data_IF_221526081189
#
_entry.id   IF_221526081189
#
_cell.length_a   1.000
_cell.length_b   1.000
_cell.length_c   1.000
_cell.angle_alpha   90.00
_cell.angle_beta   90.00
_cell.angle_gamma   90.00
#
_symmetry.space_group_name_H-M   'P 1'
#
loop_
_entity.id
_entity.type
_entity.pdbx_description
1 polymer ?
#
# COMPACT_ATOMS: atom_id res chain seq x y z
N UNK A 1 7.70 -21.87 -13.15
CA UNK A 1 8.13 -21.55 -11.81
C UNK A 1 7.92 -22.18 -10.87
N UNK A 2 8.17 -23.14 -9.97
CA UNK A 2 7.40 -23.22 -8.63
C UNK A 2 8.53 -22.02 -7.47
N UNK A 3 7.69 -22.28 -6.76
CA UNK A 3 7.91 -21.51 -5.49
C UNK A 3 7.43 -22.23 -4.16
N UNK A 4 7.88 -22.06 -3.20
CA UNK A 4 6.94 -22.77 -1.25
C UNK A 4 8.10 -22.72 -0.47
N UNK A 5 7.49 -22.96 0.85
CA UNK A 5 8.23 -23.49 1.90
C UNK A 5 9.10 -24.92 1.37
N UNK A 6 10.04 -25.33 2.70
CA UNK A 6 10.78 -25.70 2.14
C UNK A 6 10.39 -27.59 2.28
N UNK A 7 9.03 -27.98 2.68
CA UNK A 7 8.40 -29.14 2.77
C UNK A 7 7.88 -29.28 1.44
N UNK A 8 7.21 -28.05 0.73
CA UNK A 8 6.69 -28.28 -0.83
C UNK A 8 7.41 -28.50 -1.71
N UNK A 9 8.62 -27.52 -1.67
CA UNK A 9 10.23 -27.59 -2.62
C UNK A 9 10.49 -29.01 -2.37
N UNK A 10 10.80 -29.72 -1.52
CA UNK A 10 11.45 -31.02 -1.53
C UNK A 10 10.58 -31.92 -2.05
N UNK A 11 9.08 -32.10 -1.89
CA UNK A 11 8.03 -33.06 -2.23
C UNK A 11 8.10 -33.17 -3.81
N UNK A 12 8.30 -31.74 -4.80
CA UNK A 12 8.17 -31.43 -5.77
C UNK A 12 9.70 -31.86 -6.83
N UNK A 13 10.94 -31.94 -5.74
CA UNK A 13 12.25 -32.06 -6.11
C UNK A 13 12.07 -33.74 -6.46
N UNK A 14 11.35 -34.41 -5.49
CA UNK A 14 11.63 -35.59 -5.20
C UNK A 14 10.62 -36.63 -6.46
N UNK A 15 10.00 -35.80 -7.11
CA UNK A 15 8.98 -36.21 -8.22
C UNK A 15 9.74 -35.58 -9.59
N UNK A 16 11.03 -34.82 -9.97
CA UNK A 16 11.73 -34.19 -10.67
C UNK A 16 12.41 -35.80 -11.37
N UNK A 17 12.75 -35.68 -12.73
CA UNK A 17 13.97 -36.78 -13.09
C UNK A 17 15.30 -36.37 -12.49
N UNK A 18 16.01 -37.52 -12.08
CA UNK A 18 17.51 -37.31 -11.35
C UNK A 18 18.51 -36.46 -12.23
N UNK A 19 18.29 -36.63 -13.45
CA UNK A 19 19.36 -36.21 -14.27
C UNK A 19 19.16 -34.75 -15.24
N UNK A 20 17.94 -33.90 -14.00
CA UNK A 20 17.95 -32.28 -14.60
C UNK A 20 18.60 -31.96 -13.43
N UNK A 21 19.11 -30.87 -13.89
CA UNK A 21 19.83 -30.32 -12.82
C UNK A 21 18.67 -28.36 -12.59
N UNK A 22 18.64 -28.37 -11.20
CA UNK A 22 17.83 -27.32 -10.96
C UNK A 22 18.65 -26.03 -9.91
N UNK A 23 18.14 -24.91 -10.20
CA UNK A 23 18.62 -23.74 -9.53
C UNK A 23 18.01 -23.26 -8.38
N UNK A 24 18.32 -23.18 -6.94
CA UNK A 24 17.35 -22.66 -6.27
C UNK A 24 17.85 -21.58 -5.54
N UNK A 25 16.78 -20.60 -5.40
CA UNK A 25 16.87 -19.44 -4.83
C UNK A 25 15.91 -18.71 -3.66
N UNK A 26 16.39 -18.18 -2.86
CA UNK A 26 15.52 -17.62 -2.21
C UNK A 26 14.70 -16.48 -2.76
N UNK A 27 13.30 -17.09 -2.55
CA UNK A 27 12.15 -15.81 -2.69
C UNK A 27 12.31 -14.48 -2.12
N UNK A 28 12.82 -13.15 -2.16
CA UNK A 28 12.78 -12.38 -1.97
C UNK A 28 11.56 -11.47 -2.67
N UNK A 29 10.08 -11.31 -1.86
CA UNK A 29 9.01 -10.60 -2.73
C UNK A 29 10.15 -9.16 -2.66
N UNK A 30 9.49 -8.81 -4.15
CA UNK A 30 9.87 -7.53 -4.49
C UNK A 30 9.10 -6.44 -4.02
N UNK A 31 9.05 -5.97 -3.04
CA UNK A 31 8.12 -5.08 -2.48
C UNK A 31 7.50 -4.01 -3.00
N UNK A 32 8.38 -3.51 -3.62
CA UNK A 32 8.25 -1.94 -3.29
C UNK A 32 7.94 -1.10 -4.58
N UNK A 33 8.83 -1.96 -5.48
CA UNK A 33 8.64 -1.10 -6.99
C UNK A 33 6.93 -1.83 -7.35
N UNK A 34 6.62 -2.79 -7.34
CA UNK A 34 5.02 -3.62 -7.89
C UNK A 34 4.71 -2.87 -7.33
N UNK A 35 4.21 -2.58 -5.99
CA UNK A 35 2.99 -1.81 -5.47
C UNK A 35 2.66 -0.90 -5.65
N UNK A 36 4.14 -0.08 -5.36
CA UNK A 36 4.29 1.69 -5.39
C UNK A 36 3.72 2.17 -6.93
N UNK A 37 4.15 1.46 -7.58
CA UNK A 37 3.76 1.76 -9.13
C UNK A 37 1.89 1.65 -9.25
N UNK A 38 1.71 0.25 -9.01
CA UNK A 38 0.09 -0.02 -8.85
C UNK A 38 -0.49 1.17 -8.41
N UNK A 39 -0.06 1.60 -6.83
CA UNK A 39 -0.45 2.47 -5.81
C UNK A 39 -0.72 3.59 -6.84
N UNK A 40 0.04 4.61 -7.52
CA UNK A 40 0.11 5.57 -8.12
C UNK A 40 -0.73 5.59 -9.43
N UNK A 41 -0.74 4.59 -10.04
CA UNK A 41 -1.17 4.34 -11.43
C UNK A 41 -2.71 4.11 -11.02
N UNK A 42 -3.09 3.63 -9.75
CA UNK A 42 -4.82 3.22 -9.86
C UNK A 42 -5.07 4.69 -9.28
N UNK A 43 -4.39 5.32 -8.64
CA UNK A 43 -4.31 6.97 -7.83
C UNK A 43 -4.87 7.37 -8.78
N UNK A 44 -3.90 7.58 -9.95
CA UNK A 44 -4.10 8.64 -11.15
C UNK A 44 -5.61 8.53 -11.63
N UNK A 45 -5.74 6.95 -12.08
CA UNK A 45 -7.12 6.69 -12.78
C UNK A 45 -8.59 7.10 -11.51
N UNK A 46 -8.19 6.76 -10.63
CA UNK A 46 -9.61 6.82 -9.38
C UNK A 46 -9.44 8.48 -9.90
N UNK A 47 -8.53 9.28 -9.28
CA UNK A 47 -8.22 10.86 -9.20
C UNK A 47 -9.08 11.34 -10.83
N UNK A 48 -8.77 10.72 -11.59
CA UNK A 48 -9.92 11.33 -13.07
C UNK A 48 -11.36 11.31 -13.01
N UNK A 49 -11.36 10.08 -12.55
CA UNK A 49 -12.80 9.30 -12.29
C UNK A 49 -13.51 10.38 -11.49
N UNK A 50 -13.25 10.86 -10.53
CA UNK A 50 -13.70 11.38 -9.26
C UNK A 50 -13.73 12.90 -9.51
N UNK A 51 -12.74 13.52 -10.67
CA UNK A 51 -12.25 15.17 -11.11
C UNK A 51 -11.75 15.88 -9.96
N UNK A 52 -10.62 15.20 -8.84
CA UNK A 52 -10.49 15.75 -7.96
C UNK A 52 -8.53 15.24 -8.40
N UNK A 53 -7.74 16.49 -7.78
CA UNK A 53 -6.43 16.49 -7.78
C UNK A 53 -5.71 15.40 -7.28
N UNK A 54 -4.81 14.88 -7.90
CA UNK A 54 -4.41 13.57 -7.13
C UNK A 54 -3.00 13.28 -5.95
N UNK A 55 -2.82 14.81 -5.53
CA UNK A 55 -2.41 14.85 -4.52
C UNK A 55 -3.52 15.00 -3.19
N UNK A 56 -4.38 15.72 -3.75
CA UNK A 56 -6.13 15.79 -2.54
C UNK A 56 -6.50 14.31 -2.60
N UNK A 57 -6.34 13.78 -3.64
CA UNK A 57 -7.17 12.21 -3.44
C UNK A 57 -6.17 11.25 -2.06
N UNK A 58 -4.83 11.53 -2.43
CA UNK A 58 -3.65 10.81 -1.92
C UNK A 58 -3.62 11.15 -0.48
N UNK A 59 -3.81 12.56 -0.23
CA UNK A 59 -4.13 13.13 1.18
C UNK A 59 -5.30 12.70 2.10
N UNK A 60 -6.54 12.29 1.21
CA UNK A 60 -7.29 11.97 1.26
C UNK A 60 -7.39 10.17 2.04
N UNK A 61 -6.61 9.42 1.38
CA UNK A 61 -6.51 7.79 1.26
C UNK A 61 -5.24 8.12 2.75
N UNK A 62 -4.97 8.86 3.17
CA UNK A 62 -3.37 8.97 4.05
C UNK A 62 -4.40 9.12 5.63
N UNK A 63 -5.12 10.06 5.08
CA UNK A 63 -5.93 10.16 6.40
C UNK A 63 -6.87 9.22 6.79
N UNK A 64 -7.32 8.41 5.88
CA UNK A 64 -8.09 7.49 6.10
C UNK A 64 -7.59 6.12 6.26
N UNK A 65 -6.40 5.49 5.97
CA UNK A 65 -6.02 4.31 6.15
C UNK A 65 -4.54 4.11 6.14
N UNK A 66 -3.33 5.68 6.50
CA UNK A 66 -2.21 5.44 7.13
C UNK A 66 -1.93 5.40 8.51
N UNK A 67 -0.95 5.22 8.97
CA UNK A 67 -0.51 5.31 10.20
C UNK A 67 -0.38 6.86 10.61
N UNK A 68 -1.32 6.87 12.11
CA UNK A 68 -1.70 8.05 12.76
C UNK A 68 -0.71 8.20 13.97
N UNK A 69 -0.50 9.35 14.37
CA UNK A 69 0.24 9.86 15.83
C UNK A 69 -0.03 10.86 16.47
N UNK A 70 -0.02 10.99 17.55
CA UNK A 70 -0.29 12.62 17.64
C UNK A 70 0.70 13.33 18.35
N UNK A 71 0.74 14.50 17.92
CA UNK A 71 2.09 15.57 18.76
C UNK A 71 1.18 16.77 19.01
N UNK A 72 2.00 17.21 20.49
CA UNK A 72 1.68 17.99 21.55
C UNK A 72 2.72 19.54 21.12
N UNK A 73 2.67 20.50 20.75
CA UNK A 73 3.35 21.42 20.58
C UNK A 73 2.76 22.92 21.43
N UNK A 74 3.96 23.86 22.24
CA UNK A 74 3.01 24.76 22.58
C UNK A 74 2.09 25.84 21.17
N UNK A 75 1.54 25.89 21.43
CA UNK A 75 -0.02 26.54 20.53
C UNK A 75 0.80 27.78 19.70
N UNK A 76 1.78 28.28 20.31
CA UNK A 76 2.78 29.93 20.03
C UNK A 76 3.65 29.21 18.65
N UNK A 77 3.89 28.11 18.62
CA UNK A 77 5.08 27.05 17.13
C UNK A 77 3.78 26.94 16.34
N UNK A 78 4.67 26.78 14.97
CA UNK A 78 4.17 26.21 14.25
C UNK A 78 4.82 25.20 14.08
N UNK A 79 3.96 24.18 13.14
CA UNK A 79 4.18 22.63 13.15
C UNK A 79 4.88 22.84 11.44
N UNK A 80 6.43 22.06 11.54
CA UNK A 80 7.62 22.55 10.65
C UNK A 80 8.08 21.15 10.30
N UNK A 81 8.34 20.41 9.01
CA UNK A 81 9.29 19.34 8.49
C UNK A 81 8.24 17.98 8.74
N UNK A 82 6.85 18.63 9.06
CA UNK A 82 5.63 17.41 8.82
C UNK A 82 4.50 17.78 7.64
N UNK A 83 4.57 17.14 6.22
CA UNK A 83 3.72 17.09 5.15
C UNK A 83 2.61 17.04 5.58
N UNK A 84 1.96 15.75 6.31
CA UNK A 84 0.75 15.49 6.42
C UNK A 84 -0.06 15.60 7.79
N UNK A 85 -0.56 16.59 8.11
CA UNK A 85 -1.63 16.65 9.44
C UNK A 85 -2.37 17.53 10.03
N UNK A 86 -2.98 17.30 10.45
CA UNK A 86 -4.48 17.89 10.38
C UNK A 86 -4.26 18.77 12.04
N UNK A 87 -4.52 19.70 12.62
CA UNK A 87 -4.25 20.50 13.39
C UNK A 87 -6.20 20.09 14.23
N UNK A 88 -6.04 19.48 15.50
CA UNK A 88 -7.45 18.96 16.36
C UNK A 88 -7.71 20.05 17.08
N UNK A 89 -6.97 19.95 17.70
CA UNK A 89 -7.60 20.88 19.29
C UNK A 89 -6.32 22.03 19.78
N UNK A 90 -6.91 22.67 20.74
CA UNK A 90 -6.37 23.64 21.33
C UNK A 90 -6.55 23.44 22.65
N UNK A 91 -5.43 22.74 23.72
CA UNK A 91 -5.85 22.74 25.35
C UNK A 91 -4.94 23.64 25.95
N UNK A 92 -5.86 24.10 27.26
CA UNK A 92 -4.59 24.70 28.31
C UNK A 92 -4.42 23.58 29.41
N UNK A 93 -2.56 23.78 29.94
CA UNK A 93 -2.57 22.97 30.76
C UNK A 93 -1.35 24.05 31.90
N UNK A 94 -1.45 23.96 32.94
CA UNK A 94 -0.73 24.71 33.42
C UNK A 94 -0.81 26.25 33.12
N UNK A 95 -1.74 27.12 32.76
CA UNK A 95 -1.69 28.11 32.29
C UNK A 95 -0.77 28.45 30.77
N UNK A 96 -0.43 27.68 30.11
CA UNK A 96 0.08 27.06 29.16
C UNK A 96 -0.92 26.46 28.29
N UNK A 97 -0.82 27.02 26.44
CA UNK A 97 -1.76 26.77 25.92
C UNK A 97 -0.91 25.40 24.81
N UNK A 98 -0.98 24.56 24.73
CA UNK A 98 -1.11 23.75 23.63
C UNK A 98 -2.18 23.46 22.65
N UNK A 99 -0.85 23.11 21.05
CA UNK A 99 -2.02 22.80 20.02
C UNK A 99 -2.01 21.28 19.60
N UNK A 100 -2.79 20.50 19.68
CA UNK A 100 -2.51 18.74 19.13
C UNK A 100 -2.64 18.98 17.81
N UNK A 101 -1.97 18.13 17.17
CA UNK A 101 -2.00 17.41 16.05
C UNK A 101 -2.26 15.94 15.42
N UNK A 102 -3.00 15.68 14.86
CA UNK A 102 -2.78 14.41 14.10
C UNK A 102 -1.82 14.49 13.12
N UNK A 103 -1.01 13.23 13.15
CA UNK A 103 -0.46 13.17 11.86
C UNK A 103 -0.05 11.80 11.03
N UNK A 104 -0.79 12.19 10.11
CA UNK A 104 -0.24 11.03 9.03
C UNK A 104 0.57 10.24 8.34
N UNK A 105 1.48 9.36 8.23
CA UNK A 105 2.58 8.60 7.83
C UNK A 105 2.74 8.97 6.20
N UNK A 106 3.79 9.55 5.72
CA UNK A 106 3.98 9.55 4.25
C UNK A 106 3.71 8.36 3.82
N UNK A 107 3.29 7.93 2.30
CA UNK A 107 3.40 6.16 1.78
C UNK A 107 4.99 5.89 1.91
N UNK A 108 5.84 6.43 1.93
CA UNK A 108 7.15 5.98 1.46
C UNK A 108 7.95 5.82 3.05
N UNK A 109 7.16 6.19 3.75
CA UNK A 109 7.54 5.93 5.21
C UNK A 109 6.91 4.59 5.80
N UNK A 110 5.96 4.46 5.37
CA UNK A 110 4.89 2.97 5.44
C UNK A 110 6.04 1.62 5.87
N UNK A 111 5.57 0.86 6.58
CA UNK A 111 6.29 -0.91 6.51
C UNK A 111 5.20 -1.22 5.12
N UNK A 112 5.53 -2.41 4.70
CA UNK A 112 5.55 -3.77 4.03
C UNK A 112 3.60 -3.66 4.09
N UNK A 113 3.32 -4.13 5.11
CA UNK A 113 2.25 -4.46 5.62
C UNK A 113 0.94 -3.11 5.90
N UNK A 114 1.74 -2.07 6.56
CA UNK A 114 1.10 -0.87 6.39
C UNK A 114 0.34 -0.40 5.21
N UNK A 115 1.55 -0.27 4.50
CA UNK A 115 1.73 0.11 2.64
C UNK A 115 0.50 -0.77 2.07
N UNK A 116 0.56 -1.90 2.68
CA UNK A 116 -0.42 -3.17 2.14
C UNK A 116 -1.84 -2.40 2.10
N UNK A 117 -2.17 -1.66 3.36
CA UNK A 117 -3.31 -1.53 3.54
C UNK A 117 -4.00 -0.35 3.25
N UNK A 118 -2.80 0.47 2.78
CA UNK A 118 -3.33 1.94 1.92
C UNK A 118 -3.42 1.81 0.65
N UNK A 119 -2.95 0.60 0.12
CA UNK A 119 -3.22 0.26 -0.85
C UNK A 119 -4.64 -0.79 -1.27
N UNK A 120 -4.89 -1.52 -0.60
CA UNK A 120 -6.10 -2.12 -0.36
C UNK A 120 -7.42 -1.08 -0.43
N UNK A 121 -7.14 -0.02 0.74
CA UNK A 121 -8.11 1.16 0.39
C UNK A 121 -8.23 1.46 -0.49
N UNK A 122 -7.29 2.08 -1.82
CA UNK A 122 -7.22 2.78 -2.85
C UNK A 122 -7.89 1.46 -3.57
N UNK A 123 -7.81 0.23 -3.71
CA UNK A 123 -8.23 -0.52 -4.44
C UNK A 123 -9.95 -0.59 -4.28
N UNK A 124 -10.25 -0.80 -3.19
CA UNK A 124 -11.68 -0.53 -2.23
C UNK A 124 -12.72 0.60 -2.76
N UNK A 125 -11.48 1.66 -3.47
CA UNK A 125 -12.49 2.77 -4.06
C UNK A 125 -12.34 2.73 -5.18
N UNK A 126 -11.45 2.20 -5.87
CA UNK A 126 -11.34 1.98 -7.87
C UNK A 126 -12.54 0.62 -8.20
N UNK A 127 -12.88 -0.22 -6.95
CA UNK A 127 -13.89 -1.47 -7.36
C UNK A 127 -15.21 -0.89 -7.33
N UNK A 128 -15.23 0.53 -5.99
CA UNK A 128 -16.61 0.86 -6.31
C UNK A 128 -16.79 2.11 -7.43
N UNK A 129 -15.88 2.29 -8.12
CA UNK A 129 -15.96 3.45 -9.44
C UNK A 129 -15.75 2.18 -10.55
N UNK A 130 -16.22 1.38 -10.79
CA UNK A 130 -15.77 0.52 -11.62
C UNK A 130 -14.89 0.53 -12.44
N UNK A 131 -13.67 0.72 -11.95
CA UNK A 131 -11.82 0.46 -11.83
C UNK A 131 -11.33 -0.95 -11.85
N UNK A 132 -11.06 -1.44 -13.39
CA UNK A 132 -10.66 -2.69 -12.84
C UNK A 132 -8.81 -2.37 -12.74
N UNK A 133 -8.72 -2.94 -11.29
CA UNK A 133 -7.59 -2.76 -10.62
C UNK A 133 -6.92 -3.98 -10.33
N UNK A 134 -6.91 -4.98 -11.52
CA UNK A 134 -5.96 -5.97 -12.09
C UNK A 134 -4.69 -5.60 -13.19
N UNK A 135 -3.52 -6.31 -12.81
CA UNK A 135 -2.31 -5.38 -13.64
C UNK A 135 -2.61 -6.46 -14.66
N UNK A 136 -1.92 -6.18 -15.95
CA UNK A 136 -1.79 -7.01 -16.84
C UNK A 136 -1.72 -8.22 -16.93
N UNK A 137 -0.49 -8.48 -16.00
CA UNK A 137 -0.28 -10.55 -15.55
C UNK A 137 -1.57 -10.89 -14.65
N UNK A 138 -1.87 -10.05 -14.27
CA UNK A 138 -3.37 -10.92 -13.11
C UNK A 138 -3.95 -11.12 -14.28
N UNK A 139 -4.70 -9.95 -15.39
CA UNK A 139 -5.30 -10.71 -16.27
C UNK A 139 -5.50 -11.65 -16.81
N UNK A 140 -4.07 -11.42 -17.39
CA UNK A 140 -3.78 -12.60 -17.95
C UNK A 140 -3.57 -14.18 -17.50
N UNK A 141 -3.22 -13.93 -16.43
CA UNK A 141 -3.54 -15.26 -15.54
C UNK A 141 -4.72 -15.84 -15.54
N UNK A 142 -5.35 -14.93 -14.65
CA UNK A 142 -7.04 -15.51 -14.86
C UNK A 142 -7.50 -15.85 -16.13
N UNK A 143 -7.18 -15.21 -17.54
CA UNK A 143 -7.33 -16.02 -18.81
C UNK A 143 -6.65 -16.98 -19.00
N UNK A 144 -5.70 -17.53 -18.40
CA UNK A 144 -4.76 -18.48 -19.18
C UNK A 144 -5.67 -19.78 -17.62
N UNK A 145 -6.18 -19.40 -16.43
CA UNK A 145 -6.41 -20.36 -15.55
C UNK A 145 -8.14 -21.03 -16.07
N UNK A 146 -8.67 -20.04 -16.71
CA UNK A 146 -10.52 -20.00 -17.31
C UNK A 146 -10.21 -20.94 -18.33
N UNK A 147 -9.10 -20.83 -19.69
CA UNK A 147 -9.00 -21.52 -20.26
C UNK A 147 -8.39 -23.40 -20.03
N UNK A 148 -7.69 -23.59 -18.75
CA UNK A 148 -7.67 -24.53 -18.10
C UNK A 148 -8.65 -25.32 -17.99
N UNK A 149 -10.03 -24.44 -17.37
CA UNK A 149 -10.57 -25.17 -16.84
C UNK A 149 -12.01 -25.93 -17.63
N UNK A 150 -12.06 -25.26 -18.90
CA UNK A 150 -12.72 -25.20 -20.06
C UNK A 150 -12.34 -26.30 -21.10
#
# INVERSE_FOLDING_TARGET
>A
MIKGVKNKLISWLLNQPDNKVFEIKEYKQKRNLDQNGKYWKLLNELALVLKIGTEELHRSLLKDYSVRYQIMIPAEYELRGIEYYEKKEVIKKDNNKYAIYEVYVPSHELKESEFAVLLQGLIECCEEQGIDTRSPEEIKREELYEKSIN
#
